data_IF_848017903320
#
_entry.id   IF_848017903320
#
_cell.length_a   1.000
_cell.length_b   1.000
_cell.length_c   1.000
_cell.angle_alpha   90.00
_cell.angle_beta   90.00
_cell.angle_gamma   90.00
#
_symmetry.space_group_name_H-M   'P 1'
#
loop_
_entity.id
_entity.type
_entity.pdbx_description
1 polymer ?
#
# COMPACT_ATOMS: atom_id res chain seq x y z
N UNK A 1 -7.57 -102.62 -24.43
CA UNK A 1 -8.40 -101.08 -24.25
C UNK A 1 -7.35 -100.65 -22.97
N UNK A 2 -6.91 -99.35 -23.48
CA UNK A 2 -6.63 -98.53 -22.23
C UNK A 2 -6.25 -97.22 -22.88
N UNK A 3 -6.71 -96.09 -22.36
CA UNK A 3 -6.93 -94.96 -22.54
C UNK A 3 -6.08 -94.06 -23.01
N UNK A 4 -6.93 -93.09 -24.25
CA UNK A 4 -6.01 -92.01 -24.61
C UNK A 4 -5.98 -90.76 -23.63
N UNK A 5 -5.23 -90.24 -22.99
CA UNK A 5 -4.80 -89.63 -22.18
C UNK A 5 -4.75 -88.30 -23.18
N UNK A 6 -5.96 -87.34 -23.17
CA UNK A 6 -6.00 -85.74 -22.73
C UNK A 6 -5.27 -84.88 -21.87
N UNK A 7 -4.18 -84.65 -22.55
CA UNK A 7 -3.61 -83.86 -21.65
C UNK A 7 -4.70 -81.99 -21.04
N UNK A 8 -5.01 -82.70 -19.77
CA UNK A 8 -5.44 -81.31 -19.09
C UNK A 8 -5.00 -79.90 -19.23
N UNK A 9 -6.54 -79.13 -18.84
CA UNK A 9 -5.98 -77.47 -19.22
C UNK A 9 -5.47 -76.59 -17.91
N UNK A 10 -4.34 -77.01 -17.73
CA UNK A 10 -3.42 -76.49 -16.89
C UNK A 10 -2.27 -75.65 -16.82
N UNK A 11 -2.57 -75.33 -17.75
CA UNK A 11 -1.27 -73.80 -18.81
C UNK A 11 -1.81 -72.90 -18.95
N UNK A 12 -2.52 -72.15 -18.10
CA UNK A 12 -2.40 -70.48 -18.08
C UNK A 12 -2.59 -70.41 -16.84
N UNK A 13 -1.37 -70.55 -16.34
CA UNK A 13 -1.17 -69.40 -15.09
C UNK A 13 -0.63 -67.99 -15.59
N UNK A 14 -0.96 -66.84 -14.49
CA UNK A 14 -0.77 -66.02 -15.11
C UNK A 14 0.73 -65.62 -14.66
N UNK A 15 1.14 -65.27 -15.91
CA UNK A 15 2.39 -64.14 -15.55
C UNK A 15 2.59 -62.94 -15.69
N UNK A 16 2.21 -63.28 -14.19
CA UNK A 16 2.30 -62.00 -13.26
C UNK A 16 3.59 -61.62 -12.76
N UNK A 17 4.34 -61.34 -14.15
CA UNK A 17 5.48 -60.78 -13.65
C UNK A 17 6.03 -59.69 -12.36
N UNK A 18 6.58 -60.04 -11.27
CA UNK A 18 7.07 -58.88 -10.47
C UNK A 18 7.43 -58.12 -11.41
N UNK A 19 7.11 -56.90 -10.66
CA UNK A 19 7.47 -55.51 -11.19
C UNK A 19 8.97 -55.49 -11.11
N UNK A 20 9.97 -55.07 -11.71
CA UNK A 20 11.47 -55.26 -10.56
C UNK A 20 11.56 -54.03 -10.20
N UNK A 21 12.37 -54.34 -8.88
CA UNK A 21 12.77 -52.71 -8.38
C UNK A 21 13.22 -51.87 -8.94
N UNK A 22 12.92 -50.32 -8.97
CA UNK A 22 13.56 -49.74 -10.07
C UNK A 22 14.66 -49.26 -9.24
N UNK A 23 15.64 -49.40 -9.65
CA UNK A 23 17.17 -48.77 -9.24
C UNK A 23 17.11 -47.28 -8.74
N UNK A 24 16.68 -46.71 -7.64
CA UNK A 24 16.83 -45.52 -7.23
C UNK A 24 18.61 -44.75 -7.67
N UNK A 25 18.45 -43.98 -8.95
CA UNK A 25 20.01 -43.78 -8.56
C UNK A 25 20.34 -42.41 -7.45
N UNK A 26 21.30 -42.35 -7.08
CA UNK A 26 21.83 -41.22 -6.29
C UNK A 26 21.78 -39.99 -7.26
N UNK A 27 21.22 -39.23 -6.24
CA UNK A 27 21.10 -37.55 -6.38
C UNK A 27 21.94 -36.78 -7.64
N UNK A 28 23.31 -36.98 -6.82
CA UNK A 28 24.67 -36.68 -7.64
C UNK A 28 24.78 -36.98 -8.58
N UNK A 29 24.69 -38.39 -8.89
CA UNK A 29 24.71 -39.34 -10.27
C UNK A 29 23.45 -38.52 -11.26
N UNK A 30 22.46 -38.47 -10.74
CA UNK A 30 21.63 -38.13 -11.84
C UNK A 30 22.04 -36.62 -12.36
N UNK A 31 22.59 -35.96 -11.66
CA UNK A 31 22.60 -34.46 -12.11
C UNK A 31 23.60 -34.39 -12.94
N UNK A 32 24.56 -35.15 -12.84
CA UNK A 32 25.76 -35.55 -13.86
C UNK A 32 25.27 -35.96 -15.04
N UNK A 33 24.30 -37.22 -14.83
CA UNK A 33 24.26 -37.69 -16.13
C UNK A 33 22.98 -36.92 -17.21
N UNK A 34 22.30 -35.69 -16.02
CA UNK A 34 21.14 -34.67 -16.87
C UNK A 34 22.67 -33.47 -17.32
N UNK A 35 23.43 -33.29 -16.83
CA UNK A 35 24.30 -32.16 -17.08
C UNK A 35 25.41 -32.67 -18.44
N UNK A 36 25.90 -33.93 -18.45
CA UNK A 36 26.20 -34.79 -19.81
C UNK A 36 25.01 -34.57 -20.95
N UNK A 37 23.97 -35.29 -20.80
CA UNK A 37 23.08 -34.88 -21.78
C UNK A 37 23.23 -33.44 -22.36
N UNK A 38 22.90 -32.40 -21.84
CA UNK A 38 22.80 -30.52 -21.99
C UNK A 38 23.83 -30.62 -22.46
N UNK A 39 24.98 -30.84 -22.12
CA UNK A 39 26.56 -30.89 -22.74
C UNK A 39 26.25 -30.97 -24.15
N UNK A 40 25.81 -32.56 -24.57
CA UNK A 40 26.05 -33.16 -26.30
C UNK A 40 24.48 -32.32 -26.92
N UNK A 41 23.50 -31.66 -26.44
CA UNK A 41 22.72 -31.48 -26.89
C UNK A 41 22.50 -29.62 -26.82
N UNK A 42 23.55 -29.42 -26.36
CA UNK A 42 23.69 -28.05 -26.45
C UNK A 42 23.00 -26.87 -26.89
N UNK A 43 23.08 -27.13 -28.25
CA UNK A 43 22.18 -26.25 -28.97
C UNK A 43 20.89 -26.11 -28.75
N UNK A 44 20.09 -27.04 -28.11
CA UNK A 44 18.48 -27.44 -28.58
C UNK A 44 18.63 -26.94 -27.13
N UNK A 45 18.98 -27.33 -25.95
CA UNK A 45 19.00 -26.78 -24.22
C UNK A 45 19.12 -25.24 -24.28
N UNK A 46 20.29 -24.52 -25.82
CA UNK A 46 20.20 -22.84 -25.48
C UNK A 46 18.98 -22.72 -25.92
N UNK A 47 18.40 -22.92 -26.72
CA UNK A 47 16.83 -22.52 -27.03
C UNK A 47 15.95 -22.63 -26.32
N UNK A 48 16.07 -23.67 -25.86
CA UNK A 48 15.38 -23.42 -24.72
C UNK A 48 14.77 -22.59 -23.21
N UNK A 49 16.47 -22.91 -22.58
CA UNK A 49 16.63 -21.74 -21.88
C UNK A 49 16.43 -20.13 -22.05
N UNK A 50 16.71 -20.12 -22.83
CA UNK A 50 16.68 -18.62 -23.31
C UNK A 50 15.17 -18.11 -23.67
N UNK A 51 14.59 -19.25 -24.60
CA UNK A 51 12.92 -19.25 -24.41
C UNK A 51 12.26 -18.88 -22.85
N UNK A 52 12.97 -19.59 -22.22
CA UNK A 52 12.31 -19.80 -20.81
C UNK A 52 12.84 -18.47 -19.93
N UNK A 53 13.87 -17.72 -20.16
CA UNK A 53 14.71 -16.53 -19.37
C UNK A 53 14.14 -15.59 -19.89
N UNK A 54 13.93 -15.56 -21.21
CA UNK A 54 12.97 -14.18 -21.83
C UNK A 54 11.52 -14.35 -21.03
N UNK A 55 10.83 -15.55 -21.23
CA UNK A 55 9.22 -15.39 -21.10
C UNK A 55 9.30 -15.17 -19.01
N UNK A 56 10.73 -15.58 -18.39
CA UNK A 56 10.78 -15.13 -17.25
C UNK A 56 10.46 -13.55 -16.95
N UNK A 57 11.66 -12.93 -18.04
CA UNK A 57 11.86 -11.15 -17.53
C UNK A 57 10.63 -10.93 -18.42
N UNK A 58 10.11 -10.93 -19.00
CA UNK A 58 8.83 -10.40 -19.98
C UNK A 58 7.74 -10.46 -18.74
N UNK A 59 7.42 -11.23 -18.01
CA UNK A 59 6.01 -11.82 -16.92
C UNK A 59 6.58 -10.87 -16.10
N UNK A 60 8.20 -10.56 -15.37
CA UNK A 60 8.87 -9.91 -14.27
C UNK A 60 8.56 -8.61 -14.98
N UNK A 61 8.74 -7.94 -15.97
CA UNK A 61 8.86 -6.79 -16.71
C UNK A 61 7.54 -6.44 -16.66
N UNK A 62 6.28 -6.61 -16.91
CA UNK A 62 4.98 -6.67 -17.09
C UNK A 62 4.16 -5.99 -15.21
N UNK A 63 5.05 -7.28 -14.79
CA UNK A 63 4.57 -7.45 -13.00
C UNK A 63 4.38 -6.44 -12.20
N UNK A 64 6.15 -5.69 -12.60
CA UNK A 64 6.97 -4.76 -12.10
C UNK A 64 6.29 -3.26 -12.61
N UNK A 65 5.83 -3.56 -14.23
CA UNK A 65 5.01 -2.14 -14.62
C UNK A 65 3.80 -2.02 -13.70
N UNK A 66 3.05 -2.70 -13.55
CA UNK A 66 1.98 -2.84 -12.88
C UNK A 66 1.78 -2.23 -11.42
N UNK A 67 2.67 -2.69 -10.83
CA UNK A 67 2.94 -2.32 -9.55
C UNK A 67 3.38 -1.38 -9.21
N UNK A 68 4.70 -0.89 -10.52
CA UNK A 68 4.56 0.84 -10.02
C UNK A 68 3.72 1.58 -10.93
N UNK A 69 2.97 1.04 -11.82
CA UNK A 69 1.85 2.41 -11.91
C UNK A 69 0.48 2.27 -11.06
N UNK A 70 0.50 1.23 -10.21
CA UNK A 70 -0.54 1.44 -9.16
C UNK A 70 -0.14 2.55 -8.13
N UNK A 71 1.41 2.06 -8.04
CA UNK A 71 1.91 3.12 -6.91
C UNK A 71 1.93 4.67 -6.99
N UNK A 72 2.38 4.68 -8.59
CA UNK A 72 2.30 6.08 -9.04
C UNK A 72 0.68 6.45 -8.66
N UNK A 73 -0.28 5.81 -9.48
CA UNK A 73 -1.43 6.45 -9.65
C UNK A 73 -1.95 6.51 -8.22
N UNK A 74 -1.84 6.13 -7.21
CA UNK A 74 -2.04 6.23 -5.86
C UNK A 74 -1.50 7.17 -5.09
N UNK A 75 -0.43 7.81 -5.49
CA UNK A 75 0.36 8.87 -5.00
C UNK A 75 0.06 10.35 -5.64
N UNK A 76 -0.37 10.10 -6.84
CA UNK A 76 -1.00 11.01 -7.77
C UNK A 76 -2.48 11.36 -7.42
N UNK A 77 -3.29 10.61 -7.28
CA UNK A 77 -4.35 11.19 -6.18
C UNK A 77 -4.20 11.55 -5.07
N UNK A 78 -3.52 11.10 -3.64
CA UNK A 78 -2.84 11.72 -2.98
C UNK A 78 -2.61 13.10 -3.23
N UNK A 79 -1.85 13.25 -4.40
CA UNK A 79 -1.19 14.71 -4.62
C UNK A 79 -2.23 15.31 -5.21
N UNK A 80 -2.99 15.16 -6.20
CA UNK A 80 -4.28 15.70 -6.44
C UNK A 80 -5.19 16.47 -5.11
N UNK A 81 -5.75 15.46 -4.43
CA UNK A 81 -6.45 15.52 -3.36
C UNK A 81 -5.55 17.12 -2.19
N UNK A 82 -4.22 17.04 -2.08
CA UNK A 82 -3.84 17.72 -1.49
C UNK A 82 -3.72 18.95 -2.45
N UNK A 83 -3.06 19.13 -3.44
CA UNK A 83 -3.47 20.03 -4.32
C UNK A 83 -5.28 21.20 -4.30
N UNK A 84 -6.11 20.05 -4.46
CA UNK A 84 -7.17 20.34 -3.91
C UNK A 84 -7.47 21.05 -2.59
N UNK A 85 -7.59 20.81 -1.75
CA UNK A 85 -7.38 21.45 -0.42
C UNK A 85 -6.71 22.55 0.12
N UNK A 86 -5.29 22.11 -0.83
CA UNK A 86 -4.55 23.64 -0.65
C UNK A 86 -5.36 24.82 -1.58
N UNK A 87 -5.66 24.55 -2.36
CA UNK A 87 -6.56 25.45 -3.71
C UNK A 87 -7.75 26.02 -2.58
N UNK A 88 -8.55 25.33 -2.09
CA UNK A 88 -9.41 25.84 -0.81
C UNK A 88 -8.87 26.67 -0.12
N UNK A 89 -7.74 25.81 0.72
CA UNK A 89 -7.29 26.93 1.39
C UNK A 89 -6.59 28.47 1.12
N UNK A 90 -6.37 28.19 0.12
CA UNK A 90 -5.70 29.35 -0.66
C UNK A 90 -6.83 30.93 -0.62
N UNK A 91 -7.65 29.79 -1.89
CA UNK A 91 -9.30 31.20 -2.12
C UNK A 91 -10.22 31.15 -1.06
N UNK A 92 -10.39 30.60 -0.03
CA UNK A 92 -11.18 30.83 1.21
C UNK A 92 -10.58 31.49 2.26
N UNK A 93 -9.01 31.03 2.72
CA UNK A 93 -8.50 31.62 3.77
C UNK A 93 -7.84 33.29 3.62
N UNK A 94 -7.62 34.17 4.07
CA UNK A 94 -7.08 35.11 4.04
C UNK A 94 -5.20 34.37 4.60
N UNK A 95 -3.96 35.28 3.71
CA UNK A 95 -2.83 34.98 4.11
C UNK A 95 -2.53 34.23 5.46
N UNK A 96 -1.90 33.36 4.93
CA UNK A 96 -1.39 32.50 6.94
C UNK A 96 -0.21 32.52 6.64
N UNK A 97 0.69 33.20 6.17
CA UNK A 97 1.98 33.58 6.29
C UNK A 97 2.33 34.25 7.76
N UNK A 98 2.95 33.83 9.19
CA UNK A 98 3.22 34.31 10.06
C UNK A 98 1.79 33.66 11.44
N UNK A 99 0.58 33.55 10.49
CA UNK A 99 -0.53 33.36 11.74
C UNK A 99 -0.08 32.29 12.05
N UNK A 100 -1.24 32.04 13.61
CA UNK A 100 -1.18 30.57 13.88
C UNK A 100 -2.49 29.91 13.80
N UNK A 101 -2.01 29.12 13.27
CA UNK A 101 -3.47 27.79 13.12
C UNK A 101 -3.34 27.07 13.71
N UNK A 102 -4.63 26.34 14.74
CA UNK A 102 -4.94 25.40 15.32
C UNK A 102 -5.27 24.62 14.41
N UNK A 103 -4.74 23.53 14.89
CA UNK A 103 -5.63 22.17 14.37
C UNK A 103 -6.28 21.41 15.41
N UNK A 104 -7.51 21.14 15.25
CA UNK A 104 -8.21 20.15 16.37
C UNK A 104 -8.66 18.87 15.52
N UNK A 105 -8.98 18.20 16.57
CA UNK A 105 -9.67 16.48 16.25
C UNK A 105 -9.20 15.24 17.14
N UNK A 106 -9.29 14.32 16.42
CA UNK A 106 -8.68 13.16 17.58
C UNK A 106 -8.52 11.74 16.30
N UNK A 107 -7.72 10.84 16.85
CA UNK A 107 -7.77 10.06 16.41
C UNK A 107 -6.51 9.90 15.41
N UNK A 108 -6.11 9.65 14.40
CA UNK A 108 -4.73 9.59 13.22
C UNK A 108 -5.11 10.33 12.38
N UNK A 109 -4.08 10.76 11.58
CA UNK A 109 -4.03 11.63 10.84
C UNK A 109 -4.16 10.72 9.22
N UNK A 110 -4.91 11.07 8.24
CA UNK A 110 -4.79 10.00 7.39
C UNK A 110 -3.06 10.54 6.14
N UNK A 111 -2.98 10.07 5.20
CA UNK A 111 -1.69 10.73 4.80
C UNK A 111 -1.68 11.96 4.19
N UNK A 112 -3.24 12.15 3.06
CA UNK A 112 -3.77 13.29 2.45
C UNK A 112 -3.43 14.22 3.68
N UNK A 113 -3.98 14.75 5.09
CA UNK A 113 -4.52 15.44 5.87
C UNK A 113 -2.90 15.67 6.57
N UNK A 114 -1.78 14.39 6.64
CA UNK A 114 -0.72 14.39 7.15
C UNK A 114 0.04 15.64 6.29
N UNK A 115 0.10 15.37 4.88
CA UNK A 115 0.52 16.17 3.91
C UNK A 115 0.19 17.54 3.69
N UNK A 116 -1.58 17.87 3.77
CA UNK A 116 -2.05 19.15 4.23
C UNK A 116 -1.48 19.85 5.52
N UNK A 117 -1.21 19.30 6.41
CA UNK A 117 -0.92 19.48 7.91
C UNK A 117 0.56 20.32 7.35
N UNK A 118 1.90 19.48 6.43
CA UNK A 118 3.14 19.58 6.19
C UNK A 118 2.59 21.22 5.34
N UNK A 119 2.05 21.39 4.00
CA UNK A 119 2.06 21.92 3.19
C UNK A 119 1.72 23.35 3.87
N UNK A 120 0.66 23.45 5.61
CA UNK A 120 0.35 24.51 5.81
C UNK A 120 1.50 25.30 6.08
N UNK A 121 2.41 24.39 7.09
CA UNK A 121 4.00 25.08 7.18
C UNK A 121 4.79 25.38 6.45
N UNK A 122 4.95 24.37 5.24
CA UNK A 122 6.14 24.84 4.18
C UNK A 122 5.25 26.05 3.20
N UNK A 123 4.32 26.00 2.34
CA UNK A 123 3.69 26.48 1.47
C UNK A 123 3.18 27.73 1.95
N UNK A 124 2.48 27.44 2.97
CA UNK A 124 1.46 28.84 3.55
C UNK A 124 2.27 29.44 4.47
N UNK A 125 3.48 29.25 5.08
CA UNK A 125 4.00 29.74 6.48
C UNK A 125 3.46 29.94 7.69
N UNK A 126 2.03 28.78 7.60
CA UNK A 126 1.39 29.34 8.80
C UNK A 126 2.39 28.33 10.23
N UNK A 127 1.83 28.82 11.44
CA UNK A 127 2.42 28.83 12.70
C UNK A 127 1.69 27.75 13.02
N UNK A 128 1.87 26.20 12.87
CA UNK A 128 0.58 25.18 13.19
C UNK A 128 0.63 24.86 14.64
N UNK A 129 -0.36 24.38 15.06
CA UNK A 129 -0.43 24.17 17.22
C UNK A 129 -1.41 23.30 16.97
N UNK A 130 -0.84 22.06 17.49
CA UNK A 130 -1.36 20.73 17.62
C UNK A 130 -1.65 21.07 18.85
N UNK A 131 -3.01 21.13 19.82
CA UNK A 131 -3.48 20.94 21.15
C UNK A 131 -3.25 19.44 21.77
N UNK A 132 -2.27 19.12 22.48
CA UNK A 132 -2.12 17.31 22.72
C UNK A 132 -3.53 17.51 23.47
N UNK A 133 -4.60 17.78 23.75
CA UNK A 133 -5.97 17.26 24.55
C UNK A 133 -7.30 17.25 23.48
N UNK A 134 -6.66 18.50 22.09
CA UNK A 134 -8.01 18.23 21.09
C UNK A 134 -7.38 18.23 19.95
N UNK A 135 -5.76 17.68 19.24
CA UNK A 135 -5.40 17.66 18.05
C UNK A 135 -5.17 16.12 17.86
N UNK A 136 -5.27 15.41 16.44
CA UNK A 136 -5.17 14.17 16.01
C UNK A 136 -3.60 13.81 16.22
N UNK A 137 -3.19 12.84 16.42
CA UNK A 137 -2.20 12.44 16.26
C UNK A 137 -1.43 12.17 15.03
N UNK A 138 -0.14 12.88 15.02
CA UNK A 138 0.22 13.21 13.14
C UNK A 138 1.42 11.67 13.13
N UNK A 139 0.88 10.97 12.44
CA UNK A 139 2.33 9.66 12.00
C UNK A 139 3.23 9.67 11.82
N UNK A 140 3.59 10.76 11.54
CA UNK A 140 4.95 11.98 11.60
C UNK A 140 5.54 12.55 12.01
N UNK A 141 6.78 12.80 12.61
CA UNK A 141 6.67 14.56 12.62
C UNK A 141 6.78 15.41 11.84
N UNK A 142 6.47 16.31 12.36
CA UNK A 142 5.98 17.68 11.14
C UNK A 142 7.50 18.93 11.64
N UNK A 143 8.63 19.39 11.44
CA UNK A 143 9.06 20.16 11.43
C UNK A 143 7.73 21.68 11.73
N UNK A 144 8.37 22.86 12.70
CA UNK A 144 7.55 23.95 12.70
C UNK A 144 5.74 23.84 13.32
N UNK A 145 5.49 22.70 13.70
CA UNK A 145 4.06 22.17 14.42
C UNK A 145 5.00 22.70 16.07
N UNK A 146 3.63 23.40 16.57
CA UNK A 146 4.00 23.40 18.02
C UNK A 146 2.61 22.92 18.94
N UNK A 147 3.18 22.38 19.98
CA UNK A 147 2.54 21.80 20.65
C UNK A 147 1.08 22.19 22.22
N UNK A 148 0.67 23.65 21.63
CA UNK A 148 0.57 24.12 22.39
C UNK A 148 -0.28 25.16 21.37
N UNK A 149 -1.74 25.00 22.38
CA UNK A 149 -2.54 26.30 21.68
C UNK A 149 -2.18 27.60 21.74
N UNK A 150 -2.81 28.39 20.49
CA UNK A 150 -2.65 30.12 20.61
C UNK A 150 -3.91 30.00 21.27
N UNK A 151 -3.65 31.31 21.86
CA UNK A 151 -4.82 32.09 22.57
C UNK A 151 -5.92 32.96 21.36
N UNK A 152 -5.58 33.16 20.37
CA UNK A 152 -6.32 33.86 19.00
C UNK A 152 -5.83 33.00 18.06
N UNK A 153 -6.38 32.08 17.65
CA UNK A 153 -6.01 31.23 16.13
C UNK A 153 -6.61 32.23 15.13
N UNK A 154 -5.73 32.59 14.10
CA UNK A 154 -6.58 33.09 12.60
C UNK A 154 -7.03 32.10 12.05
N UNK A 155 -6.65 30.95 12.07
CA UNK A 155 -7.65 29.71 11.16
C UNK A 155 -7.95 28.57 12.71
N UNK A 156 -8.73 27.36 12.10
CA UNK A 156 -9.20 26.66 12.96
C UNK A 156 -9.32 25.33 11.99
N UNK A 157 -8.54 24.53 12.14
CA UNK A 157 -8.75 23.43 11.54
C UNK A 157 -9.00 21.77 11.83
N UNK A 158 -10.45 21.14 11.13
CA UNK A 158 -10.24 20.11 11.75
C UNK A 158 -10.18 18.64 10.97
N UNK A 159 -9.35 17.72 11.82
CA UNK A 159 -8.78 16.88 11.01
C UNK A 159 -8.82 15.63 11.74
N UNK A 160 -8.60 14.40 11.13
CA UNK A 160 -8.37 12.78 12.18
C UNK A 160 -9.49 12.22 11.83
N UNK A 161 -9.41 10.86 11.85
CA UNK A 161 -10.63 9.73 11.74
C UNK A 161 -11.36 9.53 12.91
N UNK A 162 -10.86 10.52 14.02
CA UNK A 162 -12.01 10.50 15.33
C UNK A 162 -13.19 11.53 15.14
N UNK A 163 -13.80 11.17 16.57
CA UNK A 163 -15.09 12.54 16.99
C UNK A 163 -14.62 13.61 17.10
N UNK A 164 -14.85 15.15 16.44
CA UNK A 164 -14.83 16.70 16.69
C UNK A 164 -14.47 16.67 17.99
N UNK A 165 -13.68 17.15 18.81
CA UNK A 165 -13.56 17.16 20.67
C UNK A 165 -14.21 18.74 20.49
N UNK A 166 -14.70 19.04 21.57
CA UNK A 166 -16.19 20.04 21.82
C UNK A 166 -14.90 21.56 21.71
N UNK A 167 -15.95 22.14 20.87
CA UNK A 167 -14.83 23.48 20.84
C UNK A 167 -15.77 24.54 20.90
N UNK A 168 -15.69 25.31 21.31
CA UNK A 168 -17.22 26.67 20.85
C UNK A 168 -16.71 28.14 20.19
N UNK A 169 -17.11 27.46 18.81
CA UNK A 169 -17.10 27.78 17.96
C UNK A 169 -18.16 29.23 17.68
N UNK A 170 -19.19 29.36 18.39
CA UNK A 170 -19.65 30.45 18.56
C UNK A 170 -19.00 32.24 18.95
N UNK A 171 -17.76 31.66 20.46
CA UNK A 171 -17.12 32.38 21.04
C UNK A 171 -16.01 32.57 19.52
N UNK A 172 -15.28 31.65 19.26
CA UNK A 172 -14.27 31.74 18.08
C UNK A 172 -14.82 32.88 17.12
N UNK A 173 -15.77 32.67 16.67
CA UNK A 173 -16.36 33.25 15.44
C UNK A 173 -16.70 34.45 15.37
N UNK A 174 -17.01 34.77 16.81
CA UNK A 174 -17.40 36.43 17.42
C UNK A 174 -15.75 37.28 17.76
N UNK A 175 -15.24 36.87 18.09
CA UNK A 175 -13.87 37.23 18.22
C UNK A 175 -12.92 37.85 17.20
N UNK A 176 -13.19 36.85 16.47
CA UNK A 176 -12.09 37.36 14.96
C UNK A 176 -12.78 38.02 14.07
N UNK A 177 -12.76 39.47 13.28
CA UNK A 177 -13.12 39.63 12.24
C UNK A 177 -13.00 38.54 10.55
N UNK A 178 -11.85 37.44 10.96
CA UNK A 178 -11.80 36.64 9.94
C UNK A 178 -11.27 35.35 10.48
N UNK A 179 -12.26 34.82 11.64
CA UNK A 179 -11.82 33.07 11.88
C UNK A 179 -12.98 32.72 11.05
N UNK A 180 -12.26 31.90 10.89
CA UNK A 180 -12.71 30.58 9.54
C UNK A 180 -12.46 29.60 10.59
N UNK A 181 -13.14 28.72 9.96
CA UNK A 181 -13.46 26.71 10.40
C UNK A 181 -13.26 26.17 9.18
N UNK A 182 -12.75 25.02 9.10
CA UNK A 182 -12.54 24.36 8.07
C UNK A 182 -12.36 22.63 8.43
N UNK A 183 -12.92 21.60 7.96
CA UNK A 183 -13.02 20.26 8.03
C UNK A 183 -12.86 19.05 7.32
N UNK A 184 -11.82 18.32 7.36
CA UNK A 184 -11.96 17.46 6.55
C UNK A 184 -12.55 15.85 6.93
N UNK A 185 -13.19 15.91 8.21
CA UNK A 185 -14.14 15.54 9.12
C UNK A 185 -15.71 15.22 8.49
N UNK A 186 -15.49 13.72 7.89
CA UNK A 186 -16.99 13.75 7.29
C UNK A 186 -17.81 13.90 8.06
N UNK A 187 -19.09 14.79 7.78
CA UNK A 187 -20.30 14.40 8.86
C UNK A 187 -20.35 15.70 10.05
N UNK A 188 -19.11 16.28 10.13
CA UNK A 188 -19.18 17.50 10.97
C UNK A 188 -20.73 18.55 10.32
N UNK A 189 -21.53 19.14 11.57
CA UNK A 189 -22.54 19.92 11.57
C UNK A 189 -21.77 21.01 11.62
N UNK A 190 -22.26 21.91 10.44
CA UNK A 190 -22.02 23.41 10.48
C UNK A 190 -21.86 23.86 11.88
N UNK A 191 -21.27 24.36 12.98
CA UNK A 191 -21.32 25.29 14.24
C UNK A 191 -22.54 25.88 13.96
N UNK A 192 -23.78 25.70 14.24
CA UNK A 192 -25.05 27.00 14.11
C UNK A 192 -24.34 28.40 14.44
N UNK A 193 -24.80 29.14 13.59
CA UNK A 193 -24.24 30.34 13.47
C UNK A 193 -24.69 31.49 14.67
#
# INVERSE_FOLDING_TARGET
MNAVDTPSASALAPLRGTIPDQVRLPASIALGVVLQGLRIRLGRSVVTLTGIVCGIAFLMSIMTGQLVKGGVAREDAVREEVGRIGSFIRADLPSLAGKDVRILGSGALSEVEMRVLESLVRDFGARVHLDAKTAPRPARAVPGVVATAPAAPAAVIAMGDGPVPAFDWGVFLATSGSAMGATTIGGMARPDA
#
